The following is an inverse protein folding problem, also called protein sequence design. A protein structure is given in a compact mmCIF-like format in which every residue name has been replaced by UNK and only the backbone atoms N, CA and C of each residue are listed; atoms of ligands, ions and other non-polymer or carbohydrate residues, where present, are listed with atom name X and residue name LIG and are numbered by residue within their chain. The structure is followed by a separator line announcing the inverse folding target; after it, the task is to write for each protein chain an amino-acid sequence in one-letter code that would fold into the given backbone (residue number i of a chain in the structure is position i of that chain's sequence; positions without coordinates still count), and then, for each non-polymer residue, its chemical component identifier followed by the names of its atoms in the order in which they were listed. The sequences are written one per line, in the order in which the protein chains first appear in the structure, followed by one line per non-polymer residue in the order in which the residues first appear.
data_IF_563493364035
#
_entry.id   IF_563493364035
#
_cell.length_a   1.000
_cell.length_b   1.000
_cell.length_c   1.000
_cell.angle_alpha   90.00
_cell.angle_beta   90.00
_cell.angle_gamma   90.00
#
_symmetry.space_group_name_H-M   'P 1'
#
loop_
_entity.id
_entity.type
_entity.pdbx_description
1 polymer ?
#
# COMPACT_ATOMS: atom_id res chain seq x y z
N UNK A 1 -5.42 10.90 -20.50
CA UNK A 1 -4.46 11.78 -19.91
C UNK A 1 -3.63 11.55 -18.83
N UNK A 2 -3.02 10.77 -18.78
CA UNK A 2 -1.85 11.31 -16.94
C UNK A 2 -1.73 12.34 -16.51
N UNK A 3 -2.77 12.64 -15.08
CA UNK A 3 -2.48 13.49 -14.64
C UNK A 3 -1.49 13.58 -13.02
N UNK A 4 -1.10 12.50 -13.04
CA UNK A 4 0.01 12.00 -11.70
C UNK A 4 0.87 10.42 -11.44
N UNK A 5 1.83 10.15 -10.88
CA UNK A 5 2.76 9.38 -11.18
C UNK A 5 3.46 9.72 -9.20
N UNK A 6 3.01 8.93 -8.86
CA UNK A 6 4.22 8.17 -7.56
C UNK A 6 4.70 7.11 -7.48
N UNK A 7 5.82 7.11 -6.46
CA UNK A 7 6.75 5.91 -6.57
C UNK A 7 6.96 5.73 -4.75
N UNK A 8 7.21 5.01 -4.11
CA UNK A 8 7.72 5.14 -3.21
C UNK A 8 8.19 3.50 -2.92
N UNK A 9 9.35 3.40 -1.77
CA UNK A 9 10.51 2.43 -1.94
C UNK A 9 10.53 2.17 -0.10
N UNK A 10 10.14 0.97 0.61
CA UNK A 10 10.27 0.94 1.83
C UNK A 10 10.89 -0.56 2.22
N UNK A 11 12.02 -0.17 2.93
CA UNK A 11 12.78 -1.53 3.97
C UNK A 11 11.75 -1.94 4.60
N UNK A 12 11.77 -3.37 4.57
CA UNK A 12 10.60 -3.98 4.84
C UNK A 12 11.10 -4.63 6.44
N UNK A 13 12.33 -4.34 6.74
CA UNK A 13 13.11 -4.74 7.71
C UNK A 13 12.88 -3.42 9.22
N UNK A 14 12.77 -2.57 8.63
CA UNK A 14 12.44 -1.53 9.46
C UNK A 14 10.83 -1.23 10.05
N UNK A 15 10.09 -2.30 9.41
CA UNK A 15 8.87 -2.19 9.97
C UNK A 15 8.76 -3.04 10.93
N UNK A 16 8.17 -2.61 12.17
CA UNK A 16 7.83 -2.98 13.41
C UNK A 16 6.82 -3.85 13.43
N UNK A 17 6.38 -5.28 13.67
CA UNK A 17 5.32 -6.11 12.78
C UNK A 17 3.82 -6.32 14.56
N UNK A 18 5.69 -5.70 15.92
CA UNK A 18 4.56 -5.48 17.12
C UNK A 18 4.09 -4.21 17.61
N UNK A 19 4.49 -2.99 16.85
CA UNK A 19 3.59 -2.19 17.02
C UNK A 19 2.35 -2.30 16.28
N UNK A 20 1.31 -2.77 17.15
CA UNK A 20 0.09 -2.71 16.63
C UNK A 20 -0.49 -1.52 16.23
N UNK A 21 -0.39 -0.19 17.07
CA UNK A 21 -0.76 1.37 16.34
C UNK A 21 -0.98 1.30 15.59
N UNK A 22 0.73 0.85 14.60
CA UNK A 22 1.02 1.19 13.30
C UNK A 22 0.34 0.63 12.23
N UNK A 23 0.25 -1.03 12.31
CA UNK A 23 -0.80 -1.73 11.47
C UNK A 23 -2.00 -1.54 11.83
N UNK A 24 -2.37 -0.90 12.61
CA UNK A 24 -3.83 -0.64 12.27
C UNK A 24 -4.25 0.18 12.19
N UNK A 25 -3.50 1.69 12.34
CA UNK A 25 -3.61 2.37 11.61
C UNK A 25 -3.28 2.75 9.89
N UNK A 26 -2.36 1.46 9.41
CA UNK A 26 -2.02 1.22 8.06
C UNK A 26 -2.75 0.91 7.53
N UNK A 27 -3.28 -0.25 7.92
CA UNK A 27 -4.37 -1.14 7.27
C UNK A 27 -6.14 -1.29 7.30
N UNK A 28 -6.66 -0.88 6.67
CA UNK A 28 -7.67 -1.07 6.41
C UNK A 28 -8.42 -2.57 7.40
N UNK A 29 -9.93 -2.94 7.85
CA UNK A 29 -10.24 -3.42 8.49
C UNK A 29 -9.34 -4.90 7.18
N UNK A 30 -10.06 -4.85 6.10
CA UNK A 30 -9.79 -5.96 5.03
C UNK A 30 -8.82 -6.07 4.65
N UNK A 31 -7.87 -4.98 4.25
CA UNK A 31 -6.44 -5.09 4.58
C UNK A 31 -5.57 -6.24 5.41
N UNK A 32 -6.26 -5.82 7.11
CA UNK A 32 -5.60 -6.51 7.99
C UNK A 32 -6.48 -8.03 8.18
N UNK A 33 -7.11 -7.76 7.56
CA UNK A 33 -7.77 -9.55 7.60
C UNK A 33 -6.75 -10.51 6.95
N UNK A 34 -6.51 -10.01 5.86
CA UNK A 34 -5.26 -10.51 4.88
C UNK A 34 -3.81 -10.62 5.54
N UNK A 35 -3.73 -9.83 6.10
CA UNK A 35 -2.12 -9.46 6.72
C UNK A 35 -1.93 -10.68 7.84
N UNK A 36 -3.51 -10.97 8.81
CA UNK A 36 -3.14 -11.98 9.87
C UNK A 36 -2.90 -13.01 9.55
N UNK A 37 -3.63 -13.59 8.53
CA UNK A 37 -3.45 -14.64 7.85
C UNK A 37 -2.42 -15.02 6.58
N UNK A 38 -1.49 -14.29 6.43
CA UNK A 38 0.12 -14.70 6.01
C UNK A 38 0.80 -15.60 6.91
N UNK A 39 1.19 -16.56 5.94
CA UNK A 39 1.95 -17.76 6.68
C UNK A 39 3.14 -17.78 7.41
N UNK A 40 3.76 -16.72 7.07
CA UNK A 40 5.38 -16.15 7.73
C UNK A 40 5.63 -15.05 7.95
N UNK A 41 6.09 -14.52 8.92
CA UNK A 41 6.77 -13.12 9.49
C UNK A 41 7.31 -12.78 7.78
N UNK A 42 8.00 -13.24 7.28
CA UNK A 42 8.30 -12.32 6.19
C UNK A 42 7.31 -11.97 4.96
N UNK A 43 6.41 -12.90 4.75
CA UNK A 43 4.95 -12.32 3.86
C UNK A 43 4.42 -11.56 4.92
N UNK A 44 4.18 -11.29 6.04
CA UNK A 44 3.68 -10.61 6.96
C UNK A 44 4.19 -8.90 6.41
N UNK A 45 5.33 -8.87 6.77
CA UNK A 45 6.19 -7.99 6.52
C UNK A 45 6.35 -7.20 4.62
N UNK A 46 6.09 -8.34 4.05
CA UNK A 46 6.54 -7.60 2.54
C UNK A 46 4.61 -7.35 2.17
N UNK A 47 3.98 -7.97 2.71
CA UNK A 47 2.15 -7.28 2.51
C UNK A 47 2.24 -6.01 3.62
N UNK A 48 2.76 -6.04 4.89
CA UNK A 48 2.78 -4.35 5.01
C UNK A 48 3.70 -3.47 4.65
N UNK A 49 5.06 -3.84 4.27
CA UNK A 49 5.52 -3.34 3.26
C UNK A 49 5.18 -2.39 2.06
N UNK A 50 3.99 -3.42 1.36
CA UNK A 50 3.93 -3.13 -0.15
C UNK A 50 2.94 -2.43 0.12
N UNK A 51 1.94 -2.39 1.12
CA UNK A 51 0.54 -1.42 1.43
C UNK A 51 1.32 0.09 2.34
N UNK A 52 2.19 -0.12 2.38
CA UNK A 52 2.56 1.23 3.26
C UNK A 52 2.88 2.20 1.55
N UNK A 53 4.16 1.26 0.92
CA UNK A 53 4.74 1.58 -0.13
C UNK A 53 3.64 2.46 -1.00
N UNK A 54 2.65 1.75 -1.48
CA UNK A 54 1.61 1.94 -2.10
C UNK A 54 0.67 3.29 -1.80
N UNK A 55 0.64 3.09 -0.55
CA UNK A 55 -0.25 3.99 0.02
C UNK A 55 0.33 5.58 0.15
N UNK A 56 1.37 5.84 0.22
CA UNK A 56 2.36 6.21 0.28
C UNK A 56 2.66 7.06 -1.28
N UNK A 57 2.86 6.07 -2.21
CA UNK A 57 2.96 6.50 -3.52
C UNK A 57 1.70 7.12 -4.15
N UNK A 58 0.45 6.74 -3.54
CA UNK A 58 -0.84 7.21 -3.63
C UNK A 58 -0.65 9.00 -3.26
N UNK A 59 -0.24 9.15 -2.10
CA UNK A 59 -0.46 10.45 -1.93
C UNK A 59 0.78 11.38 -2.64
N UNK A 60 1.67 10.52 -3.29
CA UNK A 60 2.61 11.81 -4.20
C UNK A 60 1.87 11.40 -5.45
N UNK A 61 0.85 10.47 -5.96
CA UNK A 61 0.36 10.90 -7.40
C UNK A 61 -0.78 11.66 -7.13
N UNK A 62 -1.45 11.77 -6.43
CA UNK A 62 -2.58 12.82 -6.12
C UNK A 62 -2.24 14.32 -5.34
N UNK A 63 -0.71 14.67 -4.98
CA UNK A 63 -0.49 15.45 -4.37
C UNK A 63 -1.25 16.10 -3.28
N UNK A 64 -1.11 14.61 -2.50
CA UNK A 64 -2.32 14.88 -1.05
C UNK A 64 -1.15 14.98 -0.05
N UNK A 65 -1.24 15.85 0.95
CA UNK A 65 -0.87 16.38 1.71
C UNK A 65 -1.20 15.38 3.06
N UNK A 66 0.52 14.83 4.06
CA UNK A 66 -0.49 14.15 4.74
C UNK A 66 -1.45 15.07 6.01
N UNK A 67 -2.60 14.37 6.59
CA UNK A 67 -3.40 14.97 7.25
C UNK A 67 -4.53 14.90 6.80
N UNK A 68 -4.48 15.35 5.45
CA UNK A 68 -5.46 15.36 5.06
C UNK A 68 -6.85 14.01 4.31
N UNK A 69 -5.58 13.13 4.54
CA UNK A 69 -6.25 12.28 4.00
C UNK A 69 -5.71 11.06 4.86
N UNK A 70 -6.46 9.91 5.67
CA UNK A 70 -5.67 8.73 6.93
C UNK A 70 -5.91 7.67 5.10
N UNK A 71 -4.85 7.00 6.52
CA UNK A 71 -4.48 5.42 5.57
C UNK A 71 -5.50 4.73 4.85
N UNK A 72 -6.69 5.16 6.27
CA UNK A 72 -7.69 3.99 6.14
C UNK A 72 -8.56 4.37 5.17
N UNK A 73 -8.55 5.55 4.63
CA UNK A 73 -9.69 5.85 3.37
C UNK A 73 -9.16 5.21 2.03
N UNK A 74 -7.62 5.09 2.17
CA UNK A 74 -7.48 4.05 0.80
C UNK A 74 -7.03 2.63 1.33
N UNK A 75 -8.18 2.13 0.18
CA UNK A 75 -7.78 0.11 0.48
C UNK A 75 -7.33 -0.49 -0.67
N UNK A 76 -6.54 -1.21 -0.47
CA UNK A 76 -5.57 -1.65 -1.99
C UNK A 76 -5.66 -3.30 -1.44
N UNK A 77 -6.82 -3.99 -2.13
CA UNK A 77 -7.33 -5.52 -2.22
C UNK A 77 -6.76 -6.11 -3.44
N UNK A 78 -6.20 -7.14 -3.45
CA UNK A 78 -6.30 -8.10 -4.17
C UNK A 78 -7.28 -8.81 -5.59
N UNK A 79 -7.73 -8.89 -6.94
CA UNK A 79 -8.61 -9.34 -7.38
C UNK A 79 -7.87 -11.08 -7.65
N UNK A 80 -9.21 -11.59 -7.85
CA UNK A 80 -8.85 -13.15 -8.14
C UNK A 80 -7.48 -13.55 -8.70
N UNK A 81 -6.85 -12.99 -9.47
CA UNK A 81 -5.63 -13.24 -10.24
C UNK A 81 -4.53 -12.04 -9.44
N UNK A 82 -4.68 -12.27 -8.47
CA UNK A 82 -3.78 -11.57 -7.59
C UNK A 82 -3.08 -10.13 -8.15
N UNK A 83 -3.74 -9.49 -8.53
CA UNK A 83 -3.52 -7.72 -9.15
C UNK A 83 -4.36 -7.13 -7.99
N UNK A 84 -3.62 -5.53 -7.48
CA UNK A 84 -3.53 -5.28 -7.11
C UNK A 84 -4.38 -3.95 -7.24
N UNK A 85 -5.83 -3.92 -6.55
CA UNK A 85 -6.91 -3.15 -6.91
C UNK A 85 -7.30 -1.89 -5.68
N UNK A 86 -6.97 -0.83 -6.08
CA UNK A 86 -7.47 0.64 -5.09
C UNK A 86 -8.72 1.02 -5.39
N UNK A 87 -8.92 1.56 -4.12
CA UNK A 87 -10.70 2.07 -4.13
C UNK A 87 -10.91 3.28 -4.65
N UNK A 88 -9.84 3.56 -5.15
CA UNK A 88 -10.53 5.45 -6.22
C UNK A 88 -10.32 4.79 -7.68
N UNK A 89 -11.42 5.59 -8.18
CA UNK A 89 -11.50 5.79 -9.71
C UNK A 89 -10.23 6.62 -10.23
N UNK A 90 -9.62 6.11 -11.66
CA UNK A 90 -8.70 6.61 -12.16
C UNK A 90 -7.48 6.18 -11.92
N UNK A 91 -6.85 5.62 -11.04
CA UNK A 91 -6.04 5.16 -10.26
C UNK A 91 -5.68 3.29 -10.39
N UNK A 92 -4.15 3.35 -10.86
CA UNK A 92 -3.41 2.02 -11.52
C UNK A 92 -2.43 2.05 -10.28
N UNK A 93 -2.25 0.91 -10.02
CA UNK A 93 -1.09 0.53 -8.96
C UNK A 93 -0.51 -0.91 -9.18
N UNK A 94 1.06 -0.58 -9.07
CA UNK A 94 1.69 -1.68 -9.10
C UNK A 94 2.75 -1.71 -8.10
N UNK A 95 2.35 -2.89 -7.41
CA UNK A 95 3.28 -3.39 -6.12
C UNK A 95 4.56 -4.56 -6.56
N UNK A 96 5.88 -4.55 -5.76
CA UNK A 96 6.98 -5.47 -6.55
C UNK A 96 7.52 -5.30 -4.91
N UNK A 97 7.86 -6.51 -4.41
CA UNK A 97 9.47 -6.86 -3.14
C UNK A 97 10.33 -7.92 -4.01
N UNK A 98 11.26 -7.55 -3.33
CA UNK A 98 12.46 -8.43 -3.56
C UNK A 98 13.12 -8.54 -2.14
N UNK A 99 14.08 -9.22 -1.90
CA UNK A 99 14.67 -9.22 -0.34
C UNK A 99 14.20 -8.44 0.39
N UNK A 100 14.72 -7.62 1.09
CA UNK A 100 14.23 -6.50 1.77
C UNK A 100 13.81 -5.33 1.74
N UNK A 101 12.89 -4.87 0.03
CA UNK A 101 12.40 -4.14 -0.03
C UNK A 101 11.56 -4.17 -0.64
N UNK A 102 9.89 -2.98 -0.37
CA UNK A 102 9.04 -3.49 -1.16
C UNK A 102 9.03 -2.61 -2.15
N UNK A 103 8.31 -1.89 -3.08
CA UNK A 103 7.95 -1.09 -4.07
C UNK A 103 6.68 -0.47 -4.42
N UNK A 104 6.18 0.50 -4.87
CA UNK A 104 4.89 0.44 -5.27
C UNK A 104 4.69 2.08 -5.82
N UNK A 105 4.15 1.35 -7.08
CA UNK A 105 4.22 3.22 -8.40
C UNK A 105 2.58 2.92 -8.96
N UNK A 106 1.99 4.42 -8.33
CA UNK A 106 0.56 4.60 -8.55
C UNK A 106 0.83 6.34 -9.82
N UNK A 107 -0.33 5.28 -11.04
CA UNK A 107 -0.72 6.24 -11.99
C UNK A 107 -1.92 6.67 -11.58
N UNK A 108 -2.27 8.23 -12.44
CA UNK A 108 -3.49 8.63 -11.74
C UNK A 108 -3.61 9.22 -13.54
N UNK A 109 -4.84 9.18 -13.67
CA UNK A 109 -5.60 9.68 -14.91
C UNK A 109 -6.53 10.59 -14.42
N UNK A 110 -6.76 11.62 -15.48
CA UNK A 110 -7.81 12.55 -15.75
C UNK A 110 -9.06 11.71 -16.08
N UNK A 111 -10.12 11.88 -14.65
CA UNK A 111 -11.21 11.05 -14.72
C UNK A 111 -12.52 12.32 -16.10
#
# INVERSE_FOLDING_TARGET
MISGIGCDIVDINRLNLDNECFVLKLLTKNEFLIFKNKNSLKQKKEFLGGRFAAKEAFFKAHGIEHGMLSFHDIEILNDKNGKPKINYPNTFISIAHENDYAIAYVVVEEG
#
